data_IF_019160760307
#
_entry.id   IF_019160760307
#
_cell.length_a   1.000
_cell.length_b   1.000
_cell.length_c   1.000
_cell.angle_alpha   90.00
_cell.angle_beta   90.00
_cell.angle_gamma   90.00
#
_symmetry.space_group_name_H-M   'P 1'
#
loop_
_entity.id
_entity.type
_entity.pdbx_description
1 polymer ?
#
# COMPACT_ATOMS: atom_id res chain seq x y z
N UNK A 1 -6.87 2.62 -18.02
CA UNK A 1 -6.55 3.09 -17.11
C UNK A 1 -6.88 4.36 -16.61
N UNK A 2 -7.11 6.07 -16.18
CA UNK A 2 -6.79 7.07 -16.21
C UNK A 2 -5.16 7.15 -16.00
N UNK A 3 -4.99 8.62 -16.53
CA UNK A 3 -3.96 9.09 -16.64
C UNK A 3 -3.24 9.46 -15.26
N UNK A 4 -3.98 10.09 -14.43
CA UNK A 4 -4.17 10.61 -13.49
C UNK A 4 -3.81 9.29 -12.97
N UNK A 5 -4.52 8.19 -12.49
CA UNK A 5 -4.21 6.68 -11.43
C UNK A 5 -2.46 5.85 -12.14
N UNK A 6 -2.23 6.10 -13.04
CA UNK A 6 -1.00 5.73 -13.25
C UNK A 6 0.05 6.40 -13.02
N UNK A 7 -0.22 7.59 -12.85
CA UNK A 7 0.70 8.81 -12.15
C UNK A 7 0.57 8.54 -10.54
N UNK A 8 -0.58 8.68 -9.76
CA UNK A 8 -0.54 8.05 -8.55
C UNK A 8 0.00 7.23 -8.40
N UNK A 9 -0.05 5.68 -8.99
CA UNK A 9 0.48 4.32 -8.36
C UNK A 9 1.70 4.87 -9.03
N UNK A 10 2.46 5.43 -9.98
CA UNK A 10 3.98 5.48 -9.89
C UNK A 10 4.30 6.04 -9.04
N UNK A 11 3.63 7.65 -8.51
CA UNK A 11 4.18 8.53 -7.62
C UNK A 11 4.93 7.76 -5.83
N UNK A 12 3.28 6.57 -5.94
CA UNK A 12 3.26 5.82 -4.81
C UNK A 12 4.67 5.17 -4.57
N UNK A 13 5.13 4.44 -5.63
CA UNK A 13 5.65 2.96 -5.92
C UNK A 13 7.43 3.91 -5.39
N UNK A 14 7.62 4.92 -6.27
CA UNK A 14 8.83 6.09 -5.97
C UNK A 14 8.70 6.38 -4.25
N UNK A 15 7.23 7.05 -3.85
CA UNK A 15 7.34 7.16 -2.28
C UNK A 15 7.77 6.21 -1.10
N UNK A 16 7.89 4.73 -1.79
CA UNK A 16 8.22 3.51 -1.40
C UNK A 16 7.55 2.59 -0.93
N UNK A 17 6.35 2.62 -1.72
CA UNK A 17 5.30 1.80 -1.64
C UNK A 17 5.85 0.38 -2.42
N UNK A 18 7.04 0.67 -3.50
CA UNK A 18 7.55 -0.49 -4.10
C UNK A 18 8.57 -1.66 -3.11
N UNK A 19 9.43 -0.79 -1.82
CA UNK A 19 10.16 -1.15 -0.99
C UNK A 19 9.52 -1.84 -0.15
N UNK A 20 8.39 -1.18 0.59
CA UNK A 20 7.26 -1.86 1.62
C UNK A 20 6.76 -3.43 0.92
N UNK A 21 6.63 -3.10 -0.02
CA UNK A 21 5.95 -4.65 -0.90
C UNK A 21 6.59 -5.59 -1.27
N UNK A 22 8.02 -5.62 -1.76
CA UNK A 22 9.16 -6.31 -1.13
C UNK A 22 9.64 -6.54 0.04
N UNK A 23 9.41 -6.03 1.03
CA UNK A 23 10.08 -6.30 2.22
C UNK A 23 9.07 -7.29 2.56
N UNK A 24 7.47 -7.13 2.44
CA UNK A 24 6.94 -8.18 2.90
C UNK A 24 6.33 -9.23 2.34
N UNK A 25 6.73 -9.13 1.09
CA UNK A 25 6.69 -10.47 0.05
C UNK A 25 8.08 -11.64 0.55
N UNK A 26 9.31 -10.77 1.05
CA UNK A 26 10.31 -11.71 1.63
C UNK A 26 9.71 -12.00 3.13
N UNK A 27 8.94 -11.28 4.12
CA UNK A 27 8.77 -11.94 5.15
C UNK A 27 7.52 -13.29 4.89
N UNK A 28 6.53 -13.11 3.59
CA UNK A 28 5.41 -13.96 3.54
C UNK A 28 6.83 -15.32 2.69
N UNK A 29 7.45 -15.13 2.36
CA UNK A 29 8.04 -16.05 1.43
C UNK A 29 9.21 -16.79 2.39
N UNK A 30 9.29 -15.92 3.56
CA UNK A 30 9.97 -17.06 5.02
C UNK A 30 9.44 -17.75 5.60
N UNK A 31 8.19 -16.74 6.09
CA UNK A 31 6.81 -17.81 6.32
C UNK A 31 6.88 -19.08 5.32
N UNK A 32 6.36 -19.31 4.26
CA UNK A 32 6.07 -20.42 3.55
C UNK A 32 7.32 -21.30 3.70
N UNK A 33 8.40 -20.75 3.38
CA UNK A 33 9.71 -21.50 3.93
C UNK A 33 10.16 -22.64 4.82
N UNK A 34 9.45 -21.69 5.84
CA UNK A 34 9.49 -22.60 7.19
C UNK A 34 8.23 -23.68 7.43
N UNK A 35 7.20 -23.64 6.75
CA UNK A 35 5.60 -23.81 6.72
C UNK A 35 5.89 -25.42 7.12
N UNK A 36 5.44 -25.74 8.55
CA UNK A 36 5.11 -27.30 9.15
C UNK A 36 4.55 -27.99 7.73
N UNK A 37 5.27 -29.34 7.43
CA UNK A 37 4.59 -30.68 6.73
C UNK A 37 3.77 -31.25 7.03
N UNK A 38 2.85 -30.55 7.83
CA UNK A 38 1.76 -30.94 8.69
C UNK A 38 0.89 -29.75 9.33
N UNK A 39 1.42 -28.89 8.55
CA UNK A 39 0.46 -27.28 8.62
C UNK A 39 -0.66 -27.55 7.91
N UNK A 40 -1.54 -26.61 8.06
CA UNK A 40 -3.03 -26.46 7.79
C UNK A 40 -3.12 -25.81 6.06
N UNK A 41 -3.78 -26.75 5.48
CA UNK A 41 -3.56 -26.28 3.87
C UNK A 41 -4.15 -24.79 3.46
N UNK A 42 -5.25 -24.41 4.33
CA UNK A 42 -5.73 -23.33 3.96
C UNK A 42 -5.00 -22.23 4.71
N UNK A 43 -4.11 -22.45 5.48
CA UNK A 43 -3.64 -21.11 5.56
C UNK A 43 -2.36 -21.19 4.97
N UNK A 44 -1.59 -22.06 4.51
CA UNK A 44 -0.84 -22.76 3.36
C UNK A 44 -1.00 -21.48 1.85
N UNK A 45 -2.24 -21.65 1.81
CA UNK A 45 -2.95 -21.13 0.34
C UNK A 45 -3.32 -19.45 0.55
N UNK A 46 -3.38 -19.39 1.93
CA UNK A 46 -3.62 -17.76 2.20
C UNK A 46 -2.21 -17.32 1.96
N UNK A 47 -1.21 -17.73 2.21
CA UNK A 47 0.18 -17.33 2.69
C UNK A 47 0.73 -17.09 0.68
N UNK A 48 0.28 -18.47 0.01
CA UNK A 48 0.55 -17.93 -1.32
C UNK A 48 -0.23 -17.32 -2.22
N UNK A 49 -1.18 -16.81 -2.16
CA UNK A 49 -2.23 -15.68 -2.33
C UNK A 49 -1.81 -14.57 -1.88
N UNK A 50 -1.36 -14.29 -0.57
CA UNK A 50 -0.62 -12.99 -0.17
C UNK A 50 0.26 -12.91 -1.32
N UNK A 51 1.84 -13.88 -1.01
CA UNK A 51 2.67 -13.34 -1.93
C UNK A 51 2.39 -13.20 -3.39
N UNK A 52 1.13 -13.79 -4.40
CA UNK A 52 0.72 -13.44 -5.46
C UNK A 52 0.46 -11.84 -5.35
N UNK A 53 -0.36 -11.80 -4.58
CA UNK A 53 -1.04 -10.23 -4.71
C UNK A 53 -0.24 -9.17 -4.08
N UNK A 54 1.29 -9.62 -3.72
CA UNK A 54 2.61 -8.49 -3.48
C UNK A 54 2.74 -8.50 -4.64
N UNK A 55 3.28 -9.32 -5.64
CA UNK A 55 3.92 -9.33 -7.31
C UNK A 55 3.01 -8.41 -8.04
N UNK A 56 1.55 -8.40 -8.35
CA UNK A 56 0.47 -8.10 -8.96
C UNK A 56 -0.18 -7.20 -7.88
N UNK A 57 0.29 -5.49 -7.25
CA UNK A 57 -1.08 -5.50 -5.98
C UNK A 57 -2.11 -4.51 -6.53
N UNK A 58 -3.22 -4.79 -6.20
CA UNK A 58 -4.50 -4.32 -6.58
C UNK A 58 -4.46 -2.57 -5.66
N UNK A 59 -5.10 -1.59 -6.71
CA UNK A 59 -5.10 -0.37 -5.90
C UNK A 59 -5.83 -0.17 -4.47
N UNK A 60 -5.90 -1.10 -4.27
CA UNK A 60 -6.84 -1.03 -2.45
C UNK A 60 -5.46 -1.10 -1.64
N UNK A 61 -4.45 -2.19 -2.34
CA UNK A 61 -3.57 -2.59 -1.53
C UNK A 61 -1.92 -1.44 -1.14
N UNK A 62 -2.17 -0.99 -2.48
CA UNK A 62 -1.20 0.49 -3.00
C UNK A 62 -1.44 1.79 -2.36
N UNK A 63 -2.82 1.46 -1.91
CA UNK A 63 -3.78 2.76 -1.46
C UNK A 63 -3.39 2.40 0.57
N UNK A 64 -3.42 1.19 0.65
CA UNK A 64 -3.46 1.64 1.90
C UNK A 64 -1.67 1.55 2.26
N UNK A 65 -0.80 1.30 1.39
CA UNK A 65 0.56 1.21 1.87
C UNK A 65 1.31 2.85 1.72
N UNK A 66 0.36 3.25 0.74
CA UNK A 66 0.39 4.74 0.27
C UNK A 66 -0.01 5.09 1.89
N UNK A 67 -1.11 5.19 2.33
CA UNK A 67 -1.97 5.84 3.38
C UNK A 67 -0.67 5.70 4.94
N UNK A 68 0.03 4.34 4.97
CA UNK A 68 0.82 3.89 6.07
C UNK A 68 2.17 4.76 5.97
N UNK A 69 2.87 5.06 4.82
CA UNK A 69 3.94 5.73 4.81
C UNK A 69 3.34 7.30 4.75
N UNK A 70 2.18 7.56 4.21
CA UNK A 70 1.94 9.59 4.23
C UNK A 70 1.34 9.95 6.25
N UNK A 71 1.37 8.95 7.00
CA UNK A 71 1.37 8.47 8.23
C UNK A 71 2.85 8.86 8.87
N UNK A 72 3.85 8.40 8.25
CA UNK A 72 4.92 8.46 8.57
C UNK A 72 5.71 9.65 8.43
N UNK A 73 5.25 10.20 7.43
CA UNK A 73 6.15 10.88 6.29
C UNK A 73 4.97 12.11 5.82
N UNK A 74 4.85 13.25 6.28
CA UNK A 74 4.19 14.34 6.22
C UNK A 74 5.10 14.67 4.13
N UNK A 75 5.97 14.66 3.93
CA UNK A 75 6.43 14.59 2.69
C UNK A 75 5.84 14.22 1.39
N UNK A 76 5.25 12.45 1.84
CA UNK A 76 4.84 11.98 1.33
C UNK A 76 3.28 12.31 0.83
N UNK A 77 2.67 12.74 1.89
CA UNK A 77 1.41 12.92 2.19
C UNK A 77 1.46 14.47 1.66
N UNK A 78 1.71 15.46 1.06
CA UNK A 78 1.71 16.43 0.41
C UNK A 78 2.13 16.53 -0.84
N UNK A 79 2.70 15.26 -1.41
CA UNK A 79 3.06 15.34 -2.91
C UNK A 79 1.78 14.08 -3.52
N UNK A 80 1.19 13.33 -2.52
CA UNK A 80 0.33 12.51 -3.31
C UNK A 80 -0.99 12.77 -2.43
N UNK A 81 -1.04 13.55 -1.90
CA UNK A 81 -2.68 14.39 -1.52
C UNK A 81 -3.22 14.44 -2.94
N UNK A 82 -3.14 15.79 -3.49
CA UNK A 82 -3.55 16.11 -4.45
C UNK A 82 -4.22 15.00 -5.94
N UNK A 83 -2.97 14.13 -6.16
CA UNK A 83 -4.15 13.29 -6.73
C UNK A 83 -4.87 12.31 -6.10
N UNK A 84 -4.59 12.12 -5.15
CA UNK A 84 -5.51 11.11 -3.93
C UNK A 84 -7.32 11.50 -4.24
N UNK A 85 -7.06 12.90 -3.64
CA UNK A 85 -7.92 13.89 -4.18
C UNK A 85 -9.10 13.64 -5.22
N UNK A 86 -8.35 14.14 -6.38
CA UNK A 86 -9.21 13.70 -7.67
C UNK A 86 -9.64 12.43 -7.94
N UNK A 87 -8.72 11.23 -7.14
CA UNK A 87 -9.31 10.03 -7.81
C UNK A 87 -10.20 9.66 -6.75
N UNK A 88 -10.56 10.25 -5.72
CA UNK A 88 -10.99 9.15 -4.27
C UNK A 88 -12.44 9.10 -5.00
N UNK A 89 -12.86 10.15 -5.78
CA UNK A 89 -14.25 10.27 -6.91
C UNK A 89 -15.08 8.58 -7.00
N UNK A 90 -13.60 8.16 -8.18
CA UNK A 90 -13.88 6.88 -8.82
C UNK A 90 -13.35 6.20 -7.97
N UNK A 91 -12.30 5.75 -7.18
CA UNK A 91 -11.62 5.60 -6.20
C UNK A 91 -11.57 5.33 -4.53
N UNK A 92 -12.99 4.95 -4.41
CA UNK A 92 -13.22 5.17 -3.09
C UNK A 92 -11.87 4.46 -1.64
N UNK A 93 -11.35 3.80 -2.29
CA UNK A 93 -9.89 3.01 -1.53
C UNK A 93 -9.42 4.68 -1.19
N UNK A 94 -9.01 5.27 -1.90
CA UNK A 94 -8.54 6.11 -1.90
C UNK A 94 -8.38 7.15 -0.58
N UNK A 95 -9.58 7.21 -0.08
CA UNK A 95 -10.23 8.10 1.11
C UNK A 95 -9.62 7.49 2.10
N UNK A 96 -8.83 6.71 2.58
CA UNK A 96 -7.52 6.43 3.50
C UNK A 96 -6.50 7.51 3.70
N UNK A 97 -5.97 7.84 2.34
CA UNK A 97 -5.01 8.60 1.95
C UNK A 97 -5.28 10.13 2.39
N UNK A 98 -6.66 10.72 1.89
CA UNK A 98 -7.15 11.71 1.97
C UNK A 98 -7.72 12.28 3.57
N UNK A 99 -7.95 11.27 3.97
CA UNK A 99 -8.56 11.46 5.66
C UNK A 99 -7.14 11.51 6.33
N UNK A 100 -6.07 11.48 6.04
CA UNK A 100 -4.32 11.67 7.16
C UNK A 100 -5.19 13.14 6.96
N UNK A 101 -5.26 14.05 5.97
CA UNK A 101 -5.20 15.43 6.10
C UNK A 101 -5.47 15.97 7.22
N UNK A 102 -6.71 15.43 8.37
CA UNK A 102 -7.68 15.68 9.16
C UNK A 102 -6.30 15.05 10.77
N UNK A 103 -5.32 14.91 10.51
CA UNK A 103 -4.52 13.42 11.42
C UNK A 103 -3.38 15.01 12.04
N UNK A 104 -3.93 14.86 13.65
CA UNK A 104 -2.74 16.42 14.25
C UNK A 104 -1.37 15.42 14.27
N UNK A 105 -1.07 14.11 14.06
CA UNK A 105 0.09 13.83 14.01
C UNK A 105 1.00 14.44 12.57
N UNK A 106 0.37 14.62 11.33
CA UNK A 106 0.52 14.53 10.54
C UNK A 106 1.00 16.59 10.77
N UNK A 107 0.21 17.25 10.77
CA UNK A 107 0.11 18.68 11.15
C UNK A 107 1.35 19.19 11.81
N UNK A 108 2.30 18.74 12.35
CA UNK A 108 3.71 19.17 13.15
C UNK A 108 4.39 19.46 12.34
N UNK A 109 4.67 19.00 11.44
CA UNK A 109 5.63 19.13 10.18
C UNK A 109 5.79 20.09 8.91
N UNK A 110 4.81 20.09 8.81
CA UNK A 110 4.37 21.17 7.57
C UNK A 110 4.47 23.01 8.26
#
# INVERSE_FOLDING_TARGET
MSKDLETFIRAAHAAGVARRLADLAQEVDAVIASYPRYGGVRYLNRLIEQRRRMAAPDLALVAHLTAELCARDARVLTALLPLAQRLTADHPCLRKVTALVDQPAVRKVA
#
